data_IF_557872929570
#
_entry.id   IF_557872929570
#
_cell.length_a   1.000
_cell.length_b   1.000
_cell.length_c   1.000
_cell.angle_alpha   90.00
_cell.angle_beta   90.00
_cell.angle_gamma   90.00
#
_symmetry.space_group_name_H-M   'P 1'
#
loop_
_entity.id
_entity.type
_entity.pdbx_description
1 polymer ?
#
# COMPACT_ATOMS: atom_id res chain seq x y z
N UNK A 1 -0.47 1.45 -4.29
CA UNK A 1 -2.16 1.54 -5.32
C UNK A 1 -0.23 1.60 -6.24
N UNK A 2 -1.42 0.28 -7.66
CA UNK A 2 -0.87 0.04 -8.60
C UNK A 2 -0.41 1.38 -9.71
N UNK A 3 0.59 1.27 -9.89
CA UNK A 3 1.25 1.98 -11.00
C UNK A 3 1.71 3.29 -10.02
N UNK A 4 1.83 3.47 -8.68
CA UNK A 4 2.29 4.71 -7.94
C UNK A 4 3.09 3.78 -7.22
N UNK A 5 2.75 2.99 -6.11
CA UNK A 5 3.91 2.26 -4.96
C UNK A 5 4.11 1.19 -5.31
N UNK A 6 4.41 1.21 -6.91
CA UNK A 6 4.92 -0.53 -7.13
C UNK A 6 3.90 -1.05 -8.73
N UNK A 7 3.71 -2.32 -8.77
CA UNK A 7 3.37 -2.87 -9.99
C UNK A 7 2.44 -4.46 -9.48
N UNK A 8 1.51 -4.58 -10.08
CA UNK A 8 1.58 -5.32 -9.93
C UNK A 8 1.13 -6.77 -11.05
N UNK A 9 1.23 -7.97 -10.61
CA UNK A 9 1.07 -9.38 -11.72
C UNK A 9 0.26 -9.58 -11.15
N UNK A 10 -0.47 -10.99 -11.90
CA UNK A 10 -0.88 -12.21 -12.08
C UNK A 10 -0.05 -13.14 -11.13
N UNK A 11 -0.60 -13.77 -10.07
CA UNK A 11 -0.15 -15.17 -9.15
C UNK A 11 0.23 -15.54 -10.83
N UNK A 12 1.34 -16.25 -10.38
CA UNK A 12 2.03 -17.71 -11.28
C UNK A 12 2.34 -17.12 -12.16
N UNK A 13 2.12 -15.68 -12.86
CA UNK A 13 3.02 -15.42 -14.13
C UNK A 13 4.05 -14.75 -14.08
N UNK A 14 5.21 -16.13 -13.86
CA UNK A 14 6.31 -15.53 -13.77
C UNK A 14 7.12 -14.80 -15.40
N UNK A 15 6.63 -14.97 -16.21
CA UNK A 15 6.88 -13.90 -17.15
C UNK A 15 6.34 -12.45 -17.52
N UNK A 16 5.48 -12.51 -16.75
CA UNK A 16 4.50 -10.91 -16.19
C UNK A 16 5.88 -10.07 -15.04
N UNK A 17 6.12 -10.81 -14.04
CA UNK A 17 7.11 -10.79 -13.25
C UNK A 17 8.25 -10.15 -13.95
N UNK A 18 9.08 -10.96 -14.61
CA UNK A 18 10.37 -10.77 -15.33
C UNK A 18 10.18 -9.48 -15.85
N UNK A 19 9.23 -9.62 -16.61
CA UNK A 19 8.81 -7.90 -17.40
C UNK A 19 8.83 -6.68 -16.53
N UNK A 20 7.99 -7.24 -15.86
CA UNK A 20 8.01 -5.41 -14.54
C UNK A 20 9.62 -5.26 -13.98
N UNK A 21 9.82 -6.51 -14.04
CA UNK A 21 11.39 -5.82 -12.73
C UNK A 21 12.13 -5.53 -14.25
N UNK A 22 12.23 -5.47 -15.27
CA UNK A 22 13.28 -5.34 -16.04
C UNK A 22 12.71 -4.36 -16.80
N UNK A 23 11.49 -3.73 -16.63
CA UNK A 23 10.54 -2.56 -16.75
C UNK A 23 11.11 -0.93 -15.81
N UNK A 24 11.59 -2.10 -14.59
CA UNK A 24 11.90 -0.98 -13.30
C UNK A 24 13.50 -0.56 -13.29
N UNK A 25 14.07 -1.97 -13.39
CA UNK A 25 15.83 -1.79 -14.26
C UNK A 25 16.01 -0.53 -14.86
N UNK A 26 15.40 -0.71 -16.36
CA UNK A 26 15.25 -0.04 -17.43
C UNK A 26 14.97 1.78 -17.62
N UNK A 27 14.31 1.65 -16.00
CA UNK A 27 13.68 2.97 -15.57
C UNK A 27 13.80 3.63 -14.71
N UNK A 28 15.42 3.75 -13.86
CA UNK A 28 15.49 3.76 -12.30
C UNK A 28 15.03 5.05 -11.66
N UNK A 29 14.82 6.64 -12.66
CA UNK A 29 13.54 7.39 -11.95
C UNK A 29 12.15 7.16 -11.85
N UNK A 30 11.75 5.74 -12.18
CA UNK A 30 10.51 5.46 -12.40
C UNK A 30 10.39 4.78 -10.78
N UNK A 31 11.13 3.73 -11.03
CA UNK A 31 11.76 2.79 -9.54
C UNK A 31 11.68 3.94 -8.34
N UNK A 32 12.37 4.80 -8.22
CA UNK A 32 12.42 5.73 -7.64
C UNK A 32 11.30 6.27 -6.60
N UNK A 33 10.90 6.80 -7.58
CA UNK A 33 9.30 7.71 -7.62
C UNK A 33 8.59 6.85 -7.00
N UNK A 34 8.70 5.61 -7.50
CA UNK A 34 7.58 4.81 -6.82
C UNK A 34 7.82 4.06 -5.64
N UNK A 35 9.25 3.78 -5.44
CA UNK A 35 9.82 3.54 -3.80
C UNK A 35 9.49 4.64 -2.70
N UNK A 36 9.59 5.42 -3.31
CA UNK A 36 9.27 6.97 -2.21
C UNK A 36 7.90 6.66 -2.09
N UNK A 37 7.09 7.08 -3.21
CA UNK A 37 5.90 7.05 -2.50
C UNK A 37 4.71 6.23 -1.63
N UNK A 38 5.27 4.48 -1.88
CA UNK A 38 5.02 3.51 -1.37
C UNK A 38 6.28 3.59 0.17
N UNK A 39 6.95 4.33 0.79
CA UNK A 39 7.12 5.19 1.95
C UNK A 39 6.41 5.56 2.28
N UNK A 40 6.18 6.43 1.71
CA UNK A 40 4.94 7.74 2.60
C UNK A 40 4.12 6.99 2.79
N UNK A 41 3.35 6.24 1.60
CA UNK A 41 2.45 5.52 2.29
C UNK A 41 2.33 4.81 3.47
N UNK A 42 3.13 4.13 3.64
CA UNK A 42 3.68 3.36 4.44
C UNK A 42 3.67 4.23 5.98
N UNK A 43 3.99 5.51 5.77
CA UNK A 43 4.18 6.26 7.39
C UNK A 43 3.16 7.00 7.66
N UNK A 44 2.43 7.04 6.49
CA UNK A 44 1.17 7.64 6.30
C UNK A 44 -0.13 6.76 7.28
N UNK A 45 -0.22 5.57 6.34
CA UNK A 45 -1.48 4.81 6.78
C UNK A 45 -1.27 3.18 7.23
N UNK A 46 0.13 3.00 7.91
CA UNK A 46 0.86 1.75 7.71
C UNK A 46 1.33 1.64 9.21
N UNK A 47 0.98 3.17 9.88
CA UNK A 47 1.72 2.99 11.26
C UNK A 47 0.58 2.44 12.59
N UNK A 48 1.64 2.45 13.45
CA UNK A 48 1.23 1.58 14.60
C UNK A 48 -0.21 3.01 14.99
N UNK A 49 0.00 3.50 15.29
CA UNK A 49 -0.68 5.16 15.75
C UNK A 49 -2.16 5.37 14.98
N UNK A 50 -2.13 4.93 13.59
CA UNK A 50 -2.88 5.12 12.58
C UNK A 50 -3.80 4.11 12.40
N UNK A 51 -3.23 2.78 13.04
CA UNK A 51 -3.84 1.66 13.25
C UNK A 51 -4.76 1.95 14.65
N UNK A 52 -4.26 2.00 15.41
CA UNK A 52 -5.15 1.99 16.79
C UNK A 52 -6.09 3.50 17.13
N UNK A 53 -5.94 4.34 16.16
CA UNK A 53 -6.86 5.49 15.91
C UNK A 53 -8.28 4.84 15.26
N UNK A 54 -7.78 4.05 13.97
CA UNK A 54 -9.05 3.73 13.22
C UNK A 54 -9.66 2.77 14.38
N UNK A 55 -9.09 1.80 14.63
CA UNK A 55 -9.73 0.91 15.92
C UNK A 55 -10.44 1.53 17.03
N UNK A 56 -9.81 2.53 17.24
CA UNK A 56 -10.51 3.06 18.24
C UNK A 56 -12.25 3.65 17.85
N UNK A 57 -12.12 4.15 16.64
CA UNK A 57 -13.44 4.85 16.49
C UNK A 57 -14.18 3.74 15.89
N UNK A 58 -13.88 2.78 15.03
CA UNK A 58 -14.86 1.46 15.25
C UNK A 58 -15.16 1.32 16.42
N UNK A 59 -14.64 0.88 17.71
CA UNK A 59 -14.74 0.47 18.87
C UNK A 59 -16.02 1.51 19.23
N UNK A 60 -15.44 2.80 19.02
CA UNK A 60 -16.34 3.74 19.38
C UNK A 60 -18.01 4.08 19.14
N UNK A 61 -17.91 3.75 17.57
CA UNK A 61 -19.23 3.24 16.99
C UNK A 61 -19.61 2.39 17.44
N UNK A 62 -19.21 1.01 17.56
CA UNK A 62 -19.82 -0.14 18.08
C UNK A 62 -20.89 -0.41 19.43
N UNK A 63 -20.24 0.59 20.17
CA UNK A 63 -20.64 0.99 21.70
C UNK A 63 -22.08 2.06 21.33
N UNK A 64 -22.05 2.87 20.72
CA UNK A 64 -22.94 3.91 20.65
C UNK A 64 -24.24 3.33 19.51
N UNK A 65 -24.03 2.21 18.77
CA UNK A 65 -24.94 1.60 18.06
C UNK A 65 -25.60 0.59 19.19
N UNK A 66 -24.78 -0.05 20.12
CA UNK A 66 -25.82 -0.77 21.37
C UNK A 66 -26.46 0.05 22.26
N UNK A 67 -25.92 1.09 22.15
CA UNK A 67 -26.91 2.62 23.44
C UNK A 67 -28.39 2.55 22.96
N UNK A 68 -28.74 2.22 21.69
CA UNK A 68 -29.70 2.71 20.82
C UNK A 68 -31.28 1.61 20.77
#
# INVERSE_FOLDING_TARGET
>A
IDNETGLYVLPEDSAALRNAIQFLLDNPQMAERMGAAAMQAVHRDLNLVSYTERLHEYIQHALLEEAV
#
